data_IF_444595442124
#
_entry.id   IF_444595442124
#
_cell.length_a   1.000
_cell.length_b   1.000
_cell.length_c   1.000
_cell.angle_alpha   90.00
_cell.angle_beta   90.00
_cell.angle_gamma   90.00
#
_symmetry.space_group_name_H-M   'P 1'
#
loop_
_entity.id
_entity.type
_entity.pdbx_description
1 polymer ?
#
# COMPACT_ATOMS: atom_id res chain seq x y z
N UNK A 1 -3.17 -20.28 -12.81
CA UNK A 1 -4.34 -19.81 -11.61
C UNK A 1 -4.21 -20.60 -10.63
N UNK A 2 -3.87 -22.19 -10.09
CA UNK A 2 -4.25 -22.60 -9.06
C UNK A 2 -2.56 -22.24 -8.37
N UNK A 3 -1.49 -22.03 -8.67
CA UNK A 3 -0.41 -21.81 -8.29
C UNK A 3 -0.30 -20.40 -7.51
N UNK A 4 -1.22 -18.88 -7.64
CA UNK A 4 -1.44 -18.14 -6.80
C UNK A 4 -1.83 -18.85 -5.90
N UNK A 5 -3.69 -19.24 -6.02
CA UNK A 5 -3.83 -19.92 -4.74
C UNK A 5 -3.62 -20.84 -3.77
N UNK A 6 -2.79 -21.33 -4.30
CA UNK A 6 -1.59 -22.10 -3.38
C UNK A 6 -0.41 -21.87 -2.65
N UNK A 7 0.29 -20.82 -3.08
CA UNK A 7 0.74 -19.35 -2.80
C UNK A 7 0.26 -18.40 -1.32
N UNK A 8 -0.85 -18.29 -1.80
CA UNK A 8 -1.62 -17.48 -0.49
C UNK A 8 -1.81 -18.84 0.29
N UNK A 9 -2.54 -19.72 0.19
CA UNK A 9 -2.68 -20.83 1.35
C UNK A 9 -1.21 -20.85 2.20
N UNK A 10 -0.22 -21.19 1.45
CA UNK A 10 1.06 -20.80 2.18
C UNK A 10 1.24 -20.44 2.94
N UNK A 11 1.17 -18.94 2.44
CA UNK A 11 1.37 -17.67 3.35
C UNK A 11 0.55 -17.53 4.59
N UNK A 12 -0.76 -17.71 4.39
CA UNK A 12 -1.49 -17.82 5.50
C UNK A 12 -1.51 -18.47 6.50
N UNK A 13 -0.79 -20.08 6.02
CA UNK A 13 -0.47 -20.94 7.16
C UNK A 13 0.86 -20.57 7.59
N UNK A 14 1.37 -20.11 6.69
CA UNK A 14 2.58 -19.68 7.50
C UNK A 14 2.53 -18.35 8.43
N UNK A 15 1.84 -17.17 7.96
CA UNK A 15 1.35 -16.53 9.09
C UNK A 15 0.69 -17.01 10.32
N UNK A 16 0.04 -17.77 10.27
CA UNK A 16 -1.06 -18.26 11.42
C UNK A 16 -0.27 -18.92 12.33
N UNK A 17 0.67 -19.83 11.37
CA UNK A 17 2.33 -20.55 12.50
C UNK A 17 2.89 -19.49 13.65
N UNK A 18 3.54 -18.44 12.73
CA UNK A 18 4.10 -17.45 13.21
C UNK A 18 3.61 -17.06 14.01
N UNK A 19 2.46 -16.60 13.91
CA UNK A 19 1.12 -15.81 14.82
C UNK A 19 0.95 -16.74 16.08
N UNK A 20 0.73 -17.59 15.80
CA UNK A 20 0.84 -18.83 17.22
C UNK A 20 1.83 -19.31 17.95
N UNK A 21 2.67 -19.19 17.48
CA UNK A 21 4.23 -19.25 18.01
C UNK A 21 4.64 -18.11 19.18
N UNK A 22 4.20 -16.49 18.55
CA UNK A 22 4.65 -15.77 18.97
C UNK A 22 3.62 -15.57 19.94
N UNK A 23 2.32 -15.67 20.11
CA UNK A 23 0.93 -15.75 20.95
C UNK A 23 1.72 -15.79 22.44
N UNK A 24 2.41 -16.54 22.78
CA UNK A 24 3.19 -16.36 24.06
C UNK A 24 3.80 -14.83 24.31
N UNK A 25 4.45 -14.32 23.34
CA UNK A 25 5.16 -13.62 23.97
C UNK A 25 3.99 -12.12 23.83
N UNK A 26 4.16 -11.76 25.67
CA UNK A 26 3.30 -10.94 25.74
C UNK A 26 3.68 -9.59 26.39
N UNK A 27 3.01 -7.98 25.80
CA UNK A 27 3.60 -7.05 26.34
C UNK A 27 2.23 -6.17 26.78
N UNK A 28 2.85 -5.26 27.57
CA UNK A 28 2.07 -4.27 28.50
C UNK A 28 1.87 -3.14 27.34
N UNK A 29 1.23 -2.66 27.24
CA UNK A 29 0.85 -0.89 26.13
C UNK A 29 0.75 0.03 27.03
N UNK A 30 1.11 1.10 27.02
CA UNK A 30 0.34 2.03 27.62
C UNK A 30 -0.19 3.35 26.41
N UNK A 31 -1.37 3.06 26.50
CA UNK A 31 -1.80 3.45 25.25
C UNK A 31 -3.44 4.66 26.39
N UNK A 32 -3.36 5.71 26.54
CA UNK A 32 -4.28 5.82 27.58
C UNK A 32 -4.86 5.15 29.02
N UNK A 33 -4.39 4.04 28.75
CA UNK A 33 -4.86 3.37 30.40
C UNK A 33 -3.52 1.69 30.04
N UNK A 34 -3.32 0.81 31.21
CA UNK A 34 -2.20 0.24 30.82
C UNK A 34 -3.02 -1.05 30.41
N UNK A 35 -2.88 -1.56 29.42
CA UNK A 35 -3.27 -2.71 28.88
C UNK A 35 -2.24 -3.94 28.75
N UNK A 36 -2.29 -4.63 29.52
CA UNK A 36 -1.81 -5.93 30.21
C UNK A 36 -1.89 -7.08 29.58
N UNK A 37 -0.82 -7.84 29.27
CA UNK A 37 -0.85 -9.28 28.59
C UNK A 37 -1.66 -9.11 26.68
N UNK A 38 -1.21 -7.68 26.34
CA UNK A 38 -1.63 -8.02 24.82
C UNK A 38 -0.53 -8.79 24.14
N UNK A 39 -0.57 -9.88 23.20
CA UNK A 39 0.63 -10.69 22.48
C UNK A 39 1.07 -9.33 21.54
N UNK A 40 2.32 -9.67 21.72
CA UNK A 40 3.51 -8.35 20.74
C UNK A 40 2.65 -8.46 19.27
N UNK A 41 2.57 -9.44 19.05
CA UNK A 41 2.15 -10.03 17.55
C UNK A 41 0.76 -8.76 17.07
N UNK A 42 -0.17 -8.86 17.91
CA UNK A 42 -1.50 -8.65 17.83
C UNK A 42 -1.23 -6.94 17.69
N UNK A 43 -0.06 -6.18 18.83
CA UNK A 43 0.66 -4.58 19.00
C UNK A 43 0.72 -4.24 17.34
N UNK A 44 1.70 -5.33 16.65
CA UNK A 44 2.18 -5.18 15.57
C UNK A 44 1.41 -4.91 14.73
N UNK A 45 0.86 -5.88 14.26
CA UNK A 45 -0.66 -5.92 13.30
C UNK A 45 -1.63 -4.86 13.59
N UNK A 46 -1.66 -4.66 14.36
CA UNK A 46 -2.56 -3.48 14.82
C UNK A 46 -1.55 -2.06 14.52
N UNK A 47 -0.58 -1.75 14.29
CA UNK A 47 0.45 -0.90 13.86
C UNK A 47 0.83 -1.02 12.52
N UNK A 48 0.80 -2.48 11.89
CA UNK A 48 1.02 -1.71 10.77
C UNK A 48 -0.52 -1.52 9.90
N UNK A 49 -1.36 -2.41 10.25
CA UNK A 49 -2.71 -1.73 9.70
C UNK A 49 -3.02 -0.66 10.01
N UNK A 50 -2.75 0.48 11.12
CA UNK A 50 -3.11 1.97 11.19
C UNK A 50 -1.94 2.68 9.99
N UNK A 51 -1.17 2.17 10.02
CA UNK A 51 0.15 2.95 8.72
C UNK A 51 -0.77 2.76 8.06
N UNK A 52 -1.20 1.60 7.55
CA UNK A 52 -1.31 1.46 6.20
C UNK A 52 -2.84 2.49 5.50
N UNK A 53 -3.93 2.00 6.64
CA UNK A 53 -5.06 2.74 6.38
C UNK A 53 -4.32 4.57 6.47
N UNK A 54 -3.67 4.87 7.26
CA UNK A 54 -2.58 6.08 6.95
C UNK A 54 -2.30 6.55 5.37
N UNK A 55 -1.20 5.74 5.10
CA UNK A 55 -0.42 5.56 3.25
C UNK A 55 -1.27 5.13 3.13
N UNK A 56 -2.67 4.55 2.51
CA UNK A 56 -3.26 4.28 1.33
C UNK A 56 -3.88 6.07 0.80
N UNK A 57 -4.34 6.88 1.80
CA UNK A 57 -5.25 8.14 1.23
C UNK A 57 -3.84 9.14 0.84
N UNK A 58 -2.98 8.59 1.47
CA UNK A 58 -1.70 10.09 1.29
C UNK A 58 -1.01 9.39 -0.57
N UNK A 59 -1.26 8.35 0.12
CA UNK A 59 -0.56 7.34 -1.93
C UNK A 59 -1.36 8.16 -2.85
N UNK A 60 -2.43 7.54 -2.58
CA UNK A 60 -3.69 7.92 -3.55
C UNK A 60 -3.97 9.22 -4.00
N UNK A 61 -3.78 10.44 -3.41
CA UNK A 61 -4.20 11.59 -3.47
C UNK A 61 -3.04 12.03 -3.89
N UNK A 62 -1.88 11.59 -3.46
CA UNK A 62 -0.42 12.36 -4.27
C UNK A 62 0.04 11.95 -5.81
N UNK A 63 -0.87 10.78 -6.29
CA UNK A 63 -0.63 10.57 -7.55
C UNK A 63 -1.65 11.42 -8.47
N UNK A 64 -2.90 11.76 -8.18
CA UNK A 64 -3.93 13.09 -8.92
C UNK A 64 -2.91 14.08 -9.64
N UNK A 65 -1.63 14.92 -8.96
CA UNK A 65 -1.12 15.62 -9.22
C UNK A 65 0.12 15.20 -10.65
N UNK A 66 0.34 14.24 -11.08
CA UNK A 66 1.19 13.67 -11.69
C UNK A 66 0.48 13.27 -13.24
N UNK A 67 -0.72 12.94 -13.23
CA UNK A 67 -1.61 12.47 -14.37
C UNK A 67 -1.96 13.97 -14.71
N UNK A 68 -2.15 15.11 -14.40
CA UNK A 68 -2.79 16.18 -15.24
C UNK A 68 -1.11 16.41 -15.87
N UNK A 69 -0.34 16.32 -15.33
CA UNK A 69 0.81 17.12 -16.28
C UNK A 69 1.52 16.23 -17.15
N UNK A 70 1.57 14.87 -17.03
CA UNK A 70 1.80 14.37 -18.65
C UNK A 70 0.51 14.19 -19.52
N UNK A 71 -0.53 14.40 -19.19
CA UNK A 71 -1.98 14.48 -20.68
C UNK A 71 -1.67 16.13 -21.15
N UNK A 72 -1.11 17.03 -20.65
CA UNK A 72 -0.93 18.24 -21.38
C UNK A 72 0.47 18.56 -22.31
N UNK A 73 1.54 17.34 -21.89
CA UNK A 73 2.77 17.68 -22.24
C UNK A 73 2.71 17.04 -23.42
N UNK A 74 1.95 16.26 -23.68
CA UNK A 74 1.77 14.92 -24.66
C UNK A 74 0.66 15.66 -25.83
N UNK A 75 -0.64 16.71 -25.22
CA UNK A 75 -1.30 17.59 -26.13
C UNK A 75 -0.56 18.75 -25.97
N UNK A 76 0.24 18.85 -25.95
CA UNK A 76 0.64 20.15 -26.60
C UNK A 76 1.82 19.25 -27.47
N UNK A 77 2.65 18.75 -27.58
CA UNK A 77 3.87 18.02 -27.99
C UNK A 77 2.92 17.05 -29.65
N UNK A 78 1.80 16.94 -29.59
CA UNK A 78 1.02 16.29 -30.65
C UNK A 78 0.72 17.50 -32.08
N UNK A 79 0.33 18.83 -30.84
CA UNK A 79 -0.36 20.18 -31.52
C UNK A 79 0.78 20.94 -32.32
N UNK A 80 2.30 20.99 -31.53
CA UNK A 80 3.24 21.45 -32.61
C UNK A 80 3.81 20.58 -33.68
N UNK A 81 3.24 19.33 -33.81
CA UNK A 81 3.64 18.15 -34.41
C UNK A 81 2.84 18.21 -35.89
N UNK A 82 1.62 18.67 -35.77
CA UNK A 82 0.93 19.19 -37.06
C UNK A 82 0.91 20.31 -37.96
N UNK A 83 0.91 21.64 -36.81
CA UNK A 83 1.39 22.33 -37.47
C UNK A 83 2.55 22.57 -38.14
N UNK A 84 3.36 21.72 -38.08
CA UNK A 84 4.80 21.54 -38.31
C UNK A 84 4.56 20.21 -40.16
N UNK A 85 3.58 20.15 -39.97
CA UNK A 85 3.59 19.47 -41.51
C UNK A 85 2.51 19.59 -42.03
N UNK A 86 1.79 20.71 -41.90
CA UNK A 86 0.87 21.64 -42.71
C UNK A 86 1.67 22.67 -43.65
N UNK A 87 3.05 23.58 -42.55
CA UNK A 87 3.85 24.34 -43.52
C UNK A 87 4.73 23.75 -44.46
N UNK A 88 4.50 22.57 -44.64
CA UNK A 88 5.35 21.99 -45.74
C UNK A 88 4.57 21.56 -47.00
N UNK A 89 3.47 21.92 -46.87
CA UNK A 89 3.00 21.50 -48.16
C UNK A 89 2.49 22.41 -49.37
#
# INVERSE_FOLDING_TARGET
MPFKLIGTIILVVLVAILTGFNLSNKCTIWFFHNFENIPVFAALLGSFIAGVIITIPFTLYGRRKKDKKNSKKTELVNVTREEKSEDKE
#
